data_IF_337129878256
#
_entry.id   IF_337129878256
#
_cell.length_a   1.000
_cell.length_b   1.000
_cell.length_c   1.000
_cell.angle_alpha   90.00
_cell.angle_beta   90.00
_cell.angle_gamma   90.00
#
_symmetry.space_group_name_H-M   'P 1'
#
loop_
_entity.id
_entity.type
_entity.pdbx_description
1 polymer ?
#
# COMPACT_ATOMS: atom_id res chain seq x y z
N UNK A 1 51.36 17.85 12.81
CA UNK A 1 51.12 17.40 10.95
C UNK A 1 49.69 17.18 11.73
N UNK A 2 48.80 18.37 11.34
CA UNK A 2 47.62 17.71 11.10
C UNK A 2 47.23 16.64 9.61
N UNK A 3 46.02 16.11 9.23
CA UNK A 3 45.55 15.21 8.37
C UNK A 3 44.83 16.23 7.86
N UNK A 4 44.69 16.61 6.51
CA UNK A 4 43.29 17.50 6.28
C UNK A 4 42.23 16.81 6.18
N UNK A 5 41.28 17.35 6.57
CA UNK A 5 40.13 16.76 6.66
C UNK A 5 39.19 17.01 4.96
N UNK A 6 38.81 15.83 4.92
CA UNK A 6 38.53 15.58 3.20
C UNK A 6 36.91 15.84 3.52
N UNK A 7 36.43 17.07 3.01
CA UNK A 7 35.00 16.87 2.76
C UNK A 7 34.43 15.97 1.57
N UNK A 8 34.50 14.63 1.49
CA UNK A 8 33.75 14.27 0.45
C UNK A 8 32.33 14.81 0.28
N UNK A 9 31.97 15.39 -0.40
CA UNK A 9 30.66 15.69 -0.85
C UNK A 9 30.34 14.88 -1.70
N UNK A 10 29.27 13.64 -1.28
CA UNK A 10 28.89 12.67 -2.10
C UNK A 10 27.96 13.68 -3.41
N UNK A 11 27.80 13.44 -4.60
CA UNK A 11 26.55 13.72 -4.90
C UNK A 11 25.75 13.01 -4.89
N UNK A 12 24.56 13.88 -4.49
CA UNK A 12 23.13 13.35 -4.82
C UNK A 12 22.80 12.80 -5.75
N UNK A 13 22.59 11.23 -5.90
CA UNK A 13 22.44 10.28 -6.97
C UNK A 13 21.11 10.73 -6.51
N UNK A 14 20.32 10.86 -7.99
CA UNK A 14 18.44 10.59 -7.88
C UNK A 14 18.02 9.77 -7.33
N UNK A 15 17.05 9.53 -5.92
CA UNK A 15 17.37 8.05 -6.16
C UNK A 15 16.49 7.80 -7.39
N UNK A 16 16.54 6.26 -7.89
CA UNK A 16 15.85 5.69 -9.06
C UNK A 16 14.30 5.64 -8.41
N UNK A 17 13.19 6.12 -9.37
CA UNK A 17 11.68 5.75 -8.91
C UNK A 17 11.59 4.67 -8.90
N UNK A 18 11.98 3.40 -7.86
CA UNK A 18 11.90 2.45 -7.22
C UNK A 18 9.91 2.77 -7.55
N UNK A 19 9.44 1.72 -8.34
CA UNK A 19 7.91 1.56 -8.42
C UNK A 19 7.22 0.50 -8.16
N UNK A 20 6.73 0.72 -6.53
CA UNK A 20 6.18 -0.67 -5.87
C UNK A 20 5.09 -1.53 -6.90
N UNK A 21 5.39 -2.50 -7.47
CA UNK A 21 4.26 -3.21 -7.88
C UNK A 21 3.00 -3.38 -7.32
N UNK A 22 1.82 -3.55 -7.28
CA UNK A 22 0.61 -3.55 -7.34
C UNK A 22 0.62 -5.09 -7.13
N UNK A 23 -0.35 -5.74 -5.96
CA UNK A 23 -0.20 -7.13 -5.96
C UNK A 23 -1.37 -7.77 -6.85
N UNK A 24 -1.45 -8.69 -7.19
CA UNK A 24 -2.65 -9.32 -8.28
C UNK A 24 -3.71 -10.14 -6.78
N UNK A 25 -3.08 -10.58 -5.90
CA UNK A 25 -3.84 -10.91 -4.85
C UNK A 25 -3.87 -10.29 -3.62
N UNK A 26 -4.69 -10.42 -2.46
CA UNK A 26 -4.73 -10.24 -0.97
C UNK A 26 -5.44 -10.74 -0.10
N UNK A 27 -4.82 -11.24 0.66
CA UNK A 27 -4.88 -12.34 1.57
C UNK A 27 -5.55 -11.28 2.94
N UNK A 28 -7.13 -11.80 3.21
CA UNK A 28 -7.94 -10.86 4.36
C UNK A 28 -8.26 -11.69 5.03
N UNK A 29 -8.11 -11.40 6.44
CA UNK A 29 -8.92 -12.05 7.23
C UNK A 29 -9.93 -11.65 8.15
N UNK A 30 -10.93 -12.57 8.16
CA UNK A 30 -12.68 -11.81 8.16
C UNK A 30 -12.83 -11.49 10.15
N UNK A 31 -11.78 -11.26 10.79
CA UNK A 31 -11.93 -11.13 12.33
C UNK A 31 -10.61 -10.44 12.69
N UNK A 32 -10.97 -10.14 14.05
CA UNK A 32 -9.35 -9.81 14.76
C UNK A 32 -8.22 -10.57 14.34
N UNK A 33 -7.28 -9.88 14.27
CA UNK A 33 -5.81 -10.40 14.23
C UNK A 33 -5.37 -11.63 15.12
N UNK A 34 -6.23 -11.59 16.05
CA UNK A 34 -5.36 -12.78 16.73
C UNK A 34 -6.95 -13.80 17.41
N UNK A 35 -8.32 -13.40 16.36
CA UNK A 35 -9.12 -14.70 15.92
C UNK A 35 -8.37 -16.20 15.37
N UNK A 36 -8.25 -16.64 16.15
CA UNK A 36 -7.79 -18.31 15.14
C UNK A 36 -8.96 -18.92 14.16
N UNK A 37 -10.21 -18.58 15.13
CA UNK A 37 -11.15 -19.29 14.44
C UNK A 37 -11.58 -18.41 12.85
N UNK A 38 -10.98 -16.95 13.16
CA UNK A 38 -11.60 -16.49 11.68
C UNK A 38 -10.99 -16.96 10.39
N UNK A 39 -11.69 -16.77 9.42
CA UNK A 39 -11.64 -17.26 7.93
C UNK A 39 -10.75 -16.32 6.90
N UNK A 40 -9.32 -16.69 6.60
CA UNK A 40 -8.84 -15.72 5.53
C UNK A 40 -9.05 -16.36 4.15
N UNK A 41 -9.34 -15.28 3.11
CA UNK A 41 -9.79 -15.17 1.92
C UNK A 41 -9.12 -14.60 1.10
N UNK A 42 -8.52 -14.97 -0.24
CA UNK A 42 -7.40 -14.38 -0.99
C UNK A 42 -8.54 -14.14 -2.48
N UNK A 43 -8.23 -12.82 -2.50
CA UNK A 43 -9.14 -12.37 -3.09
C UNK A 43 -8.35 -11.74 -4.53
N UNK A 44 -8.97 -11.29 -5.65
CA UNK A 44 -7.98 -10.08 -6.25
C UNK A 44 -8.10 -8.91 -5.75
N UNK A 45 -6.91 -8.18 -6.10
CA UNK A 45 -6.64 -7.12 -5.37
C UNK A 45 -7.38 -5.47 -5.92
N UNK A 46 -7.71 -5.81 -7.35
CA UNK A 46 -8.64 -5.23 -7.71
C UNK A 46 -10.34 -4.80 -6.96
N UNK A 47 -10.56 -6.30 -7.03
CA UNK A 47 -11.98 -6.72 -6.29
C UNK A 47 -12.14 -6.14 -4.87
N UNK A 48 -10.84 -6.45 -4.57
CA UNK A 48 -10.77 -5.91 -2.99
C UNK A 48 -10.92 -4.56 -2.77
N UNK A 49 -9.95 -3.97 -3.22
CA UNK A 49 -10.50 -2.56 -3.36
C UNK A 49 -11.85 -1.92 -3.62
N UNK A 50 -12.69 -2.59 -4.54
CA UNK A 50 -14.00 -2.08 -5.09
C UNK A 50 -14.75 -2.86 -3.67
N UNK A 51 -14.45 -3.29 -3.05
CA UNK A 51 -15.50 -3.98 -2.14
C UNK A 51 -15.25 -3.01 -1.26
N UNK A 52 -13.98 -2.51 -0.69
CA UNK A 52 -14.04 -1.79 0.50
C UNK A 52 -14.32 -0.49 0.28
N UNK A 53 -14.10 0.15 -1.33
CA UNK A 53 -14.94 1.55 -1.32
C UNK A 53 -16.22 1.22 -1.77
N UNK A 54 -16.50 0.20 -1.53
CA UNK A 54 -18.25 -0.23 -2.15
C UNK A 54 -19.05 -0.40 -0.49
N UNK A 55 -18.28 -0.42 0.45
CA UNK A 55 -18.42 -0.68 2.05
C UNK A 55 -18.02 0.99 2.77
N UNK A 56 -17.41 1.24 2.34
CA UNK A 56 -16.83 2.56 3.11
C UNK A 56 -17.21 4.23 1.95
N UNK A 57 -17.93 4.15 1.21
CA UNK A 57 -18.46 5.46 0.44
C UNK A 57 -20.02 5.26 0.00
N UNK A 58 -20.58 6.20 -0.49
CA UNK A 58 -21.90 6.27 -0.92
C UNK A 58 -21.76 6.38 -2.41
N UNK A 59 -22.05 5.67 -3.38
CA UNK A 59 -21.63 6.09 -4.81
C UNK A 59 -22.05 6.93 -5.52
N UNK A 60 -23.38 7.87 -4.66
CA UNK A 60 -23.76 9.27 -4.80
C UNK A 60 -22.91 9.80 -4.79
N UNK A 61 -21.62 10.26 -4.29
CA UNK A 61 -20.46 11.34 -3.56
C UNK A 61 -20.39 11.98 -5.23
N UNK A 62 -19.55 13.00 -5.07
CA UNK A 62 -19.35 13.73 -6.02
C UNK A 62 -17.44 13.45 -6.36
N UNK A 63 -17.34 12.81 -7.75
CA UNK A 63 -16.22 11.54 -8.46
C UNK A 63 -14.98 12.07 -7.84
N UNK A 64 -14.58 13.20 -7.25
CA UNK A 64 -13.21 13.62 -7.33
C UNK A 64 -12.98 13.33 -5.98
N UNK A 65 -14.31 13.11 -4.81
CA UNK A 65 -14.17 12.40 -3.44
C UNK A 65 -14.01 11.30 -3.53
N UNK A 66 -14.55 10.38 -4.64
CA UNK A 66 -14.67 9.00 -4.57
C UNK A 66 -13.08 8.72 -5.02
N UNK A 67 -12.81 9.51 -5.85
CA UNK A 67 -11.16 9.02 -6.32
C UNK A 67 -10.21 9.12 -5.06
N UNK A 68 -10.79 10.22 -4.43
CA UNK A 68 -9.72 10.82 -3.52
C UNK A 68 -9.79 9.18 -2.75
N UNK A 69 -10.55 9.06 -2.24
CA UNK A 69 -10.77 7.93 -1.36
C UNK A 69 -10.44 6.82 -1.36
N UNK A 70 -10.57 5.98 -2.73
CA UNK A 70 -10.36 5.60 -3.62
C UNK A 70 -8.58 5.53 -3.63
N UNK A 71 -8.15 6.18 -3.70
CA UNK A 71 -6.49 6.49 -3.72
C UNK A 71 -5.94 6.06 -2.27
N UNK A 72 -7.10 7.07 -1.20
CA UNK A 72 -6.53 6.38 -0.03
C UNK A 72 -6.34 4.74 0.74
N UNK A 73 -7.60 4.44 0.03
CA UNK A 73 -8.15 2.69 0.34
C UNK A 73 -6.25 1.86 -0.58
N UNK A 74 -6.41 2.22 -1.50
CA UNK A 74 -5.37 1.68 -2.40
C UNK A 74 -3.64 1.94 -2.09
N UNK A 75 -3.24 3.02 -1.36
CA UNK A 75 -2.48 3.10 -0.89
C UNK A 75 -2.23 2.63 0.67
N UNK A 76 -3.58 2.01 1.88
CA UNK A 76 -3.13 1.73 2.80
C UNK A 76 -3.28 0.32 2.08
N UNK A 77 -4.18 -0.30 1.68
CA UNK A 77 -3.89 -2.43 1.50
C UNK A 77 -2.14 -1.63 0.98
N UNK A 78 -1.98 -1.36 -0.12
CA UNK A 78 -0.15 -1.23 -0.65
C UNK A 78 0.46 -1.08 0.60
N UNK A 79 0.42 -0.25 1.40
CA UNK A 79 1.14 0.00 2.66
C UNK A 79 1.62 -1.43 3.81
N UNK A 80 0.22 -1.98 3.77
CA UNK A 80 0.35 -3.09 4.68
C UNK A 80 0.70 -4.26 4.41
N UNK A 81 0.78 -4.53 3.02
CA UNK A 81 1.40 -5.49 1.47
C UNK A 81 2.97 -5.32 2.06
N UNK A 82 3.60 -4.13 1.90
CA UNK A 82 4.63 -3.31 1.29
C UNK A 82 5.45 -3.81 2.39
N UNK A 83 5.00 -3.61 3.64
CA UNK A 83 5.48 -3.82 4.93
C UNK A 83 5.29 -4.81 5.95
N UNK A 84 4.34 -5.75 5.25
CA UNK A 84 4.17 -7.25 5.78
C UNK A 84 3.75 -6.94 7.00
N UNK A 85 2.79 -5.75 7.57
CA UNK A 85 2.43 -5.61 8.67
C UNK A 85 2.05 -6.46 9.50
N UNK A 86 1.61 -7.68 8.60
CA UNK A 86 0.55 -9.02 9.77
C UNK A 86 1.56 -10.05 9.89
N UNK A 87 2.69 -10.27 8.17
CA UNK A 87 2.99 -11.53 7.61
C UNK A 87 4.25 -10.93 8.52
N UNK A 88 5.12 -10.36 8.88
CA UNK A 88 6.23 -10.33 9.33
C UNK A 88 6.18 -9.97 11.43
N UNK A 89 4.62 -10.61 11.77
CA UNK A 89 4.21 -10.80 12.63
C UNK A 89 3.84 -12.26 12.93
N UNK A 90 3.81 -13.08 12.39
CA UNK A 90 3.86 -14.29 12.20
C UNK A 90 2.41 -14.70 11.81
N UNK A 91 1.39 -13.86 11.27
CA UNK A 91 0.39 -13.99 10.77
C UNK A 91 0.35 -14.19 9.31
N UNK A 92 -0.24 -15.17 8.52
CA UNK A 92 -0.22 -15.40 7.57
C UNK A 92 -1.69 -14.95 6.28
N UNK A 93 -1.58 -13.63 6.68
CA UNK A 93 -2.64 -12.64 6.03
C UNK A 93 -1.98 -11.52 5.65
N UNK A 94 -2.77 -10.72 5.14
CA UNK A 94 -2.11 -9.11 4.34
C UNK A 94 -2.81 -8.00 5.18
N UNK A 95 -4.31 -8.16 5.68
CA UNK A 95 -5.16 -7.25 6.04
C UNK A 95 -5.99 -7.89 6.71
N UNK A 96 -6.92 -6.89 7.87
CA UNK A 96 -8.05 -7.78 8.32
C UNK A 96 -9.20 -6.70 7.47
N UNK A 97 -10.52 -7.47 8.00
CA UNK A 97 -11.80 -6.76 6.99
C UNK A 97 -12.12 -5.76 8.28
N UNK A 98 -11.97 -5.32 9.27
CA UNK A 98 -12.19 -4.23 10.14
C UNK A 98 -11.81 -2.97 10.21
N UNK A 99 -12.84 -1.76 10.48
CA UNK A 99 -12.08 -0.68 10.70
C UNK A 99 -11.74 -0.67 12.12
N UNK A 100 -11.55 -0.92 12.74
CA UNK A 100 -10.72 -1.21 14.00
C UNK A 100 -9.23 -1.36 13.66
N UNK A 101 -9.14 -2.05 12.88
CA UNK A 101 -7.39 -2.54 12.60
C UNK A 101 -7.27 -2.06 11.26
N UNK A 102 -7.98 -2.03 10.45
CA UNK A 102 -7.29 -1.50 8.91
C UNK A 102 -8.88 -1.18 8.28
N UNK A 103 -9.67 -2.03 7.36
CA UNK A 103 -10.42 -1.28 6.37
C UNK A 103 -11.54 -2.15 6.10
N UNK A 104 -13.25 -1.28 6.13
CA UNK A 104 -14.39 -2.31 5.96
C UNK A 104 -14.38 -2.91 4.74
N UNK A 105 -14.12 -4.41 4.91
CA UNK A 105 -13.96 -5.34 3.88
C UNK A 105 -15.40 -6.53 4.03
N UNK A 106 -16.32 -6.49 3.36
CA UNK A 106 -17.55 -7.14 3.61
C UNK A 106 -17.53 -8.86 2.79
N UNK A 107 -17.63 -9.87 2.87
CA UNK A 107 -17.15 -10.90 2.40
C UNK A 107 -18.20 -10.94 1.21
N UNK A 108 -18.04 -11.10 -0.12
CA UNK A 108 -19.47 -11.39 -0.66
C UNK A 108 -20.30 -10.69 -1.28
N UNK A 109 -20.08 -9.64 -0.88
CA UNK A 109 -21.21 -8.27 -1.38
C UNK A 109 -20.77 -7.45 -2.23
N UNK A 110 -22.14 -7.01 -3.15
CA UNK A 110 -22.00 -6.61 -4.28
C UNK A 110 -21.46 -4.98 -4.12
N UNK A 111 -20.79 -5.13 -5.52
CA UNK A 111 -20.27 -3.54 -5.86
C UNK A 111 -21.10 -2.71 -6.49
N UNK A 112 -20.80 -1.33 -5.97
CA UNK A 112 -21.90 -0.37 -6.89
C UNK A 112 -21.22 -0.01 -8.12
N UNK A 113 -21.57 -0.17 -9.68
CA UNK A 113 -21.47 0.22 -11.09
C UNK A 113 -20.16 1.66 -10.79
N UNK A 114 -20.67 2.65 -10.13
CA UNK A 114 -19.98 3.60 -10.12
C UNK A 114 -18.72 3.45 -9.60
N UNK A 115 -18.71 2.92 -8.23
CA UNK A 115 -16.73 2.59 -7.49
C UNK A 115 -16.53 1.87 -8.22
N UNK A 116 -17.22 0.61 -9.07
CA UNK A 116 -16.40 -0.08 -9.82
C UNK A 116 -15.74 0.83 -11.23
N UNK A 117 -16.07 1.04 -11.75
CA UNK A 117 -15.96 1.61 -12.84
C UNK A 117 -14.79 2.86 -12.55
N UNK A 118 -14.65 3.62 -11.37
CA UNK A 118 -13.31 4.84 -10.84
C UNK A 118 -12.69 3.55 -10.72
N UNK A 119 -12.67 2.59 -9.80
CA UNK A 119 -11.66 1.63 -9.31
C UNK A 119 -11.08 0.98 -10.63
N UNK A 120 -11.38 0.73 -11.19
CA UNK A 120 -11.20 -0.18 -12.84
C UNK A 120 -9.54 1.17 -13.29
N UNK A 121 -10.14 2.16 -13.40
CA UNK A 121 -9.27 3.30 -14.04
C UNK A 121 -8.18 3.89 -13.39
N UNK A 122 -8.33 3.56 -11.67
CA UNK A 122 -6.94 3.77 -10.40
C UNK A 122 -6.62 3.13 -9.35
N UNK A 123 -6.71 1.72 -9.76
CA UNK A 123 -6.43 0.77 -8.55
C UNK A 123 -4.60 0.41 -8.07
N UNK A 124 -3.98 0.92 -9.69
CA UNK A 124 -2.52 0.91 -9.48
C UNK A 124 -1.95 2.20 -9.50
N UNK A 125 -3.01 3.02 -9.16
CA UNK A 125 -2.00 4.27 -8.36
C UNK A 125 -2.16 4.37 -7.05
N UNK A 126 -1.12 4.76 -6.38
CA UNK A 126 -0.22 4.82 -4.90
C UNK A 126 -0.16 6.03 -4.04
N UNK A 127 -0.65 6.79 -3.35
CA UNK A 127 0.20 7.66 -2.50
C UNK A 127 1.33 7.66 -2.32
N UNK A 128 3.10 8.16 -2.25
CA UNK A 128 4.09 8.19 -2.12
C UNK A 128 4.06 9.63 -1.52
N UNK A 129 5.52 9.90 -0.17
CA UNK A 129 5.93 10.80 -0.15
C UNK A 129 7.37 11.08 -1.03
N UNK A 130 7.49 12.46 -1.37
CA UNK A 130 9.36 12.64 -1.40
C UNK A 130 9.88 12.51 -1.22
N UNK A 131 10.69 11.47 -2.00
CA UNK A 131 12.02 10.70 -1.32
C UNK A 131 11.94 9.66 -0.42
N UNK A 132 10.25 8.77 -0.53
CA UNK A 132 10.13 7.54 0.18
C UNK A 132 9.82 6.82 -1.00
N UNK A 133 9.46 5.35 -1.09
CA UNK A 133 9.26 4.65 -1.94
C UNK A 133 8.45 3.63 -1.26
N UNK A 134 8.10 3.84 -0.31
CA UNK A 134 7.17 2.88 0.36
C UNK A 134 5.34 3.59 -0.44
N UNK A 135 4.13 2.86 -0.09
CA UNK A 135 3.02 3.22 -0.07
C UNK A 135 2.72 4.19 1.00
N UNK A 136 2.07 5.28 1.12
CA UNK A 136 1.62 5.89 2.26
C UNK A 136 0.56 5.07 2.82
N UNK A 137 0.77 5.16 4.54
CA UNK A 137 -0.19 4.27 4.94
C UNK A 137 -1.39 6.06 4.99
N UNK A 138 -2.33 5.61 4.18
CA UNK A 138 -3.02 6.54 4.57
C UNK A 138 -4.34 6.47 5.06
N UNK A 139 -4.09 6.92 6.19
CA UNK A 139 -5.39 6.51 7.37
C UNK A 139 -6.85 7.38 6.71
N UNK A 140 -7.89 7.00 6.94
CA UNK A 140 -8.94 8.05 6.49
C UNK A 140 -10.06 7.20 8.03
N UNK A 141 -10.92 8.30 8.34
CA UNK A 141 -12.25 7.73 8.84
C UNK A 141 -13.08 8.75 7.98
N UNK A 142 -14.65 8.84 8.75
CA UNK A 142 -15.69 9.29 8.52
C UNK A 142 -15.54 10.63 8.86
N UNK A 143 -14.85 11.57 9.71
CA UNK A 143 -14.89 12.62 9.59
C UNK A 143 -15.77 13.41 10.69
N UNK A 144 -16.87 12.69 10.69
CA UNK A 144 -18.45 13.11 11.51
C UNK A 144 -18.93 12.47 13.13
N UNK A 145 -18.19 11.11 12.70
CA UNK A 145 -18.52 10.28 14.13
C UNK A 145 -17.46 10.36 14.99
N UNK A 146 -16.37 9.58 14.32
CA UNK A 146 -14.97 9.01 14.29
C UNK A 146 -13.27 10.69 13.62
N UNK A 147 -12.86 10.74 14.61
CA UNK A 147 -11.78 11.78 14.09
C UNK A 147 -10.45 11.06 14.09
N UNK A 148 -9.81 11.04 13.05
CA UNK A 148 -8.58 10.44 12.70
C UNK A 148 -7.53 11.49 12.73
N UNK A 149 -5.91 10.75 12.27
CA UNK A 149 -4.94 12.27 12.31
C UNK A 149 -4.46 11.68 10.45
N UNK A 150 -5.80 11.34 9.39
CA UNK A 150 -5.88 11.14 7.93
C UNK A 150 -6.94 12.24 7.66
N UNK A 151 -7.78 11.58 6.17
CA UNK A 151 -8.67 11.89 5.60
C UNK A 151 -9.74 11.58 6.06
N UNK A 152 -10.72 13.22 6.28
CA UNK A 152 -12.55 12.73 7.05
C UNK A 152 -12.84 12.80 5.33
N UNK A 153 -13.74 11.43 5.03
CA UNK A 153 -14.11 10.74 4.11
C UNK A 153 -15.40 11.86 3.70
N UNK A 154 -16.43 12.37 4.60
CA UNK A 154 -17.29 13.15 4.61
C UNK A 154 -16.53 15.18 4.60
N UNK A 155 -15.27 14.83 4.94
CA UNK A 155 -14.70 16.34 4.26
C UNK A 155 -13.90 16.42 2.96
N UNK A 156 -13.85 15.23 2.53
CA UNK A 156 -13.38 14.75 1.42
C UNK A 156 -15.01 15.41 0.08
N UNK A 157 -15.55 15.21 0.42
CA UNK A 157 -17.17 15.61 0.07
C UNK A 157 -17.56 17.32 -0.17
N UNK A 158 -17.02 17.79 1.02
CA UNK A 158 -16.80 19.31 1.03
C UNK A 158 -16.17 20.03 0.17
N UNK A 159 -14.85 19.32 -0.04
CA UNK A 159 -14.00 19.57 -0.59
C UNK A 159 -14.39 19.66 -2.34
N UNK A 160 -14.64 18.29 -2.47
CA UNK A 160 -15.04 18.19 -3.78
C UNK A 160 -16.31 19.17 -4.35
N UNK A 161 -17.27 19.39 -3.74
CA UNK A 161 -17.99 20.58 -3.72
C UNK A 161 -17.31 21.89 -3.68
N UNK A 162 -16.46 22.16 -3.49
CA UNK A 162 -15.86 23.87 -3.58
C UNK A 162 -14.88 23.13 -5.13
N UNK A 163 -15.01 22.03 -5.86
CA UNK A 163 -14.18 22.23 -6.63
C UNK A 163 -12.68 21.72 -6.87
N UNK A 164 -12.35 21.28 -5.79
CA UNK A 164 -10.62 20.54 -5.46
C UNK A 164 -10.91 19.53 -6.20
N UNK A 165 -9.88 18.80 -6.82
CA UNK A 165 -9.70 17.59 -6.95
C UNK A 165 -9.24 16.61 -6.48
N UNK A 166 -9.24 15.12 -7.26
CA UNK A 166 -8.65 13.89 -6.31
C UNK A 166 -7.16 14.39 -5.88
N UNK A 167 -6.44 14.77 -6.75
CA UNK A 167 -4.78 15.20 -6.00
C UNK A 167 -5.04 16.60 -4.62
N UNK A 168 -5.79 17.31 -4.77
CA UNK A 168 -6.10 18.50 -4.08
C UNK A 168 -6.78 18.02 -2.68
N UNK A 169 -7.79 17.11 -2.67
CA UNK A 169 -7.92 16.56 -1.58
C UNK A 169 -7.30 15.74 -0.70
N UNK A 170 -6.52 15.07 -1.53
CA UNK A 170 -5.09 14.20 -1.03
C UNK A 170 -4.03 15.12 0.06
N UNK A 171 -3.85 16.18 -0.77
CA UNK A 171 -2.15 17.14 -0.48
C UNK A 171 -3.17 17.76 0.82
N UNK A 172 -4.46 18.13 0.56
CA UNK A 172 -5.40 19.09 1.63
C UNK A 172 -5.23 17.83 3.01
N UNK A 173 -4.91 16.52 3.32
CA UNK A 173 -4.75 15.70 4.07
C UNK A 173 -3.34 15.64 4.60
N UNK A 174 -3.37 14.89 3.26
CA UNK A 174 -1.65 14.45 3.67
C UNK A 174 -0.32 14.98 3.30
N UNK A 175 -0.70 16.66 2.96
CA UNK A 175 0.34 17.04 3.10
C UNK A 175 1.37 17.13 1.29
N UNK A 176 1.23 18.37 1.05
CA UNK A 176 2.18 18.52 0.07
C UNK A 176 2.97 18.19 -0.68
N UNK A 177 3.86 17.59 -0.05
CA UNK A 177 5.02 16.74 -0.38
C UNK A 177 4.50 15.00 -0.56
N UNK A 178 3.16 14.84 -0.88
CA UNK A 178 2.56 13.35 -1.72
C UNK A 178 2.60 13.64 -2.98
N UNK A 179 3.06 12.45 -3.16
CA UNK A 179 2.40 12.25 -5.10
C UNK A 179 2.06 11.15 -5.68
N UNK A 180 1.21 10.90 -6.33
CA UNK A 180 0.53 9.65 -6.95
C UNK A 180 1.33 9.09 -7.97
N UNK A 181 1.36 7.80 -7.69
CA UNK A 181 2.28 7.14 -8.30
C UNK A 181 1.81 5.81 -8.95
N UNK A 182 1.91 5.74 -10.74
CA UNK A 182 0.86 4.45 -11.64
C UNK A 182 2.16 3.25 -10.87
N UNK A 183 2.16 2.40 -10.43
CA UNK A 183 2.19 0.89 -10.46
C UNK A 183 1.84 0.20 -12.03
N UNK A 184 2.77 -0.05 -12.82
CA UNK A 184 2.96 -0.59 -13.69
C UNK A 184 3.00 -2.31 -14.13
N UNK A 185 3.45 -2.24 -13.01
CA UNK A 185 4.02 -4.36 -13.18
C UNK A 185 2.64 -4.52 -11.69
N UNK A 186 2.25 -6.12 -11.88
CA UNK A 186 1.61 -6.89 -11.28
C UNK A 186 2.20 -7.91 -10.86
N UNK A 187 2.66 -8.19 -9.44
CA UNK A 187 3.41 -8.80 -9.07
C UNK A 187 2.35 -10.15 -8.01
N UNK A 188 2.73 -11.34 -7.90
CA UNK A 188 2.09 -12.30 -7.15
C UNK A 188 2.92 -12.44 -5.83
N UNK A 189 2.63 -11.34 -4.97
CA UNK A 189 3.44 -11.35 -3.94
C UNK A 189 2.51 -12.86 -2.91
N UNK A 190 3.13 -13.74 -3.44
CA UNK A 190 3.08 -14.64 -1.83
C UNK A 190 4.11 -14.10 -1.26
N UNK A 191 3.86 -14.31 0.56
CA UNK A 191 4.18 -14.03 1.31
C UNK A 191 5.84 -13.94 1.31
N UNK A 192 6.72 -12.92 1.51
CA UNK A 192 8.12 -13.46 1.24
C UNK A 192 8.95 -13.61 2.35
N UNK A 193 7.93 -13.91 3.54
CA UNK A 193 8.58 -14.29 4.69
C UNK A 193 8.33 -16.30 4.73
N UNK A 194 9.57 -16.84 4.33
CA UNK A 194 9.69 -18.23 4.05
C UNK A 194 8.50 -18.95 5.42
N UNK A 195 8.24 -18.56 6.20
CA UNK A 195 7.50 -19.10 7.37
C UNK A 195 8.54 -19.87 8.91
N UNK A 196 10.55 -19.83 7.80
CA UNK A 196 11.43 -20.36 9.06
C UNK A 196 12.69 -19.29 8.42
N UNK A 197 13.62 -19.38 9.32
CA UNK A 197 14.83 -18.65 9.15
C UNK A 197 15.75 -19.29 8.15
N UNK A 198 15.67 -18.61 6.91
CA UNK A 198 17.25 -19.23 5.72
C UNK A 198 18.35 -19.10 6.30
N UNK A 199 18.88 -20.12 6.25
CA UNK A 199 20.32 -20.18 6.76
C UNK A 199 21.72 -20.37 5.53
N UNK A 200 22.47 -20.50 5.71
CA UNK A 200 23.74 -20.93 4.56
C UNK A 200 23.91 -22.37 4.56
N UNK A 201 23.40 -23.00 3.11
CA UNK A 201 23.06 -24.02 2.49
C UNK A 201 21.80 -24.61 2.08
N UNK A 202 20.74 -23.79 2.40
CA UNK A 202 19.54 -23.49 2.14
C UNK A 202 19.64 -23.10 0.67
N UNK A 203 18.73 -24.48 -0.14
CA UNK A 203 17.98 -24.10 -1.56
C UNK A 203 16.63 -23.83 -1.85
N UNK A 204 15.80 -23.55 -2.92
CA UNK A 204 14.72 -23.21 -3.05
C UNK A 204 14.06 -21.87 -3.55
N UNK A 205 12.97 -22.11 -3.46
CA UNK A 205 12.03 -21.00 -4.28
C UNK A 205 12.46 -19.98 -3.24
N UNK A 206 12.76 -19.89 -1.77
CA UNK A 206 12.66 -18.89 -0.74
C UNK A 206 13.98 -18.15 -0.94
N UNK A 207 14.94 -19.32 -0.85
CA UNK A 207 16.42 -18.65 -1.15
C UNK A 207 16.47 -17.74 -2.54
N UNK A 208 15.82 -18.35 -3.63
CA UNK A 208 16.18 -17.60 -4.46
C UNK A 208 15.25 -16.27 -4.55
N UNK A 209 13.64 -15.96 -4.27
CA UNK A 209 13.45 -15.12 -3.88
C UNK A 209 14.13 -14.14 -2.90
N UNK A 210 14.78 -14.55 -2.02
CA UNK A 210 15.70 -13.58 -1.23
C UNK A 210 16.52 -12.90 -1.62
N UNK A 211 17.37 -13.76 -2.40
CA UNK A 211 18.67 -13.59 -3.23
C UNK A 211 18.05 -12.42 -4.59
N UNK A 212 16.87 -12.93 -5.29
CA UNK A 212 16.30 -11.64 -6.41
C UNK A 212 16.35 -10.51 -5.55
N UNK A 213 15.26 -10.30 -4.63
CA UNK A 213 15.20 -9.13 -3.51
C UNK A 213 16.23 -8.85 -3.29
N UNK A 214 17.61 -9.06 -3.15
CA UNK A 214 18.57 -8.52 -2.37
C UNK A 214 19.31 -7.99 -3.66
N UNK A 215 19.27 -8.50 -5.54
CA UNK A 215 19.96 -7.77 -6.28
C UNK A 215 18.77 -6.50 -6.73
N UNK A 216 17.54 -6.74 -6.73
CA UNK A 216 16.74 -5.66 -6.73
C UNK A 216 17.26 -4.68 -5.88
N UNK A 217 17.53 -4.78 -4.57
CA UNK A 217 17.96 -3.50 -3.51
C UNK A 217 19.17 -3.10 -4.28
N UNK A 218 20.10 -4.08 -4.84
CA UNK A 218 21.53 -3.50 -5.02
C UNK A 218 21.57 -2.73 -6.43
N UNK A 219 20.24 -3.10 -7.70
CA UNK A 219 20.30 -2.23 -8.56
C UNK A 219 19.81 -0.48 -8.21
N UNK A 220 18.99 -0.58 -6.88
CA UNK A 220 18.69 0.56 -6.49
C UNK A 220 19.62 1.32 -5.86
N UNK A 221 20.87 0.32 -5.22
CA UNK A 221 21.22 1.30 -3.78
C UNK A 221 22.97 0.16 -4.36
N UNK A 222 23.55 0.62 -5.04
CA UNK A 222 24.92 -0.27 -5.70
C UNK A 222 26.05 -0.21 -4.73
N UNK A 223 25.93 0.32 -3.12
CA UNK A 223 26.64 -0.07 -2.24
C UNK A 223 26.32 -1.00 -1.50
N UNK A 224 25.12 -1.34 -1.65
CA UNK A 224 24.84 -3.11 -0.87
C UNK A 224 25.52 -4.17 -2.12
N UNK A 225 26.66 -4.65 -1.95
CA UNK A 225 26.47 -5.79 -2.70
C UNK A 225 25.67 -6.94 -3.38
N UNK A 226 25.85 -7.15 -4.56
CA UNK A 226 25.08 -8.15 -5.44
C UNK A 226 25.08 -9.00 -4.61
N UNK A 227 23.97 -10.04 -4.93
CA UNK A 227 23.96 -11.53 -4.59
C UNK A 227 23.92 -12.47 -5.53
N UNK A 228 24.58 -13.79 -5.47
CA UNK A 228 24.69 -14.77 -6.59
C UNK A 228 23.55 -15.31 -6.47
N UNK A 229 22.38 -15.85 -7.69
CA UNK A 229 21.57 -16.64 -7.73
C UNK A 229 21.77 -17.95 -7.10
N UNK A 230 21.33 -18.73 -6.88
CA UNK A 230 22.04 -20.60 -7.14
C UNK A 230 20.79 -21.26 -7.45
#
# INVERSE_FOLDING_TARGET
>A
MSIPEIDVVFPELPLPHVIVPFPLYITVHLGAPDDEEALNVTVPYLEYIKNVASSELYPTWPEEALRANIHAITSFAMNRIFTEWYRSRGYDFDITNTTQYDQAYVHERGIFDTISNIANEIFNMYITREGHIEPLFAAFCDGRITQCDGMYQWGSVELANQGYTAEEILKYYYGEDITLVESTAAVEIAGTYPGQPLSLGDAGIDVFRMQHSLNVIHNNFPLIPAVRIT
#
